data_IF_804406494767
#
_entry.id   IF_804406494767
#
_cell.length_a   1.000
_cell.length_b   1.000
_cell.length_c   1.000
_cell.angle_alpha   90.00
_cell.angle_beta   90.00
_cell.angle_gamma   90.00
#
_symmetry.space_group_name_H-M   'P 1'
#
loop_
_entity.id
_entity.type
_entity.pdbx_description
1 polymer ?
#
# COMPACT_ATOMS: atom_id res chain seq x y z
N UNK A 1 -10.68 -11.94 0.33
CA UNK A 1 -10.55 -10.66 -1.03
C UNK A 1 -9.59 -11.32 -1.99
N UNK A 2 -8.34 -11.85 -1.67
CA UNK A 2 -7.30 -11.78 -3.67
C UNK A 2 -8.45 -13.16 -3.99
N UNK A 3 -8.57 -14.23 -3.55
CA UNK A 3 -8.97 -15.32 -3.98
C UNK A 3 -10.20 -14.93 -4.49
N UNK A 4 -11.39 -14.03 -3.90
CA UNK A 4 -12.79 -13.48 -4.66
C UNK A 4 -12.67 -12.39 -5.90
N UNK A 5 -10.99 -11.84 -5.84
CA UNK A 5 -10.87 -10.98 -7.09
C UNK A 5 -10.37 -10.96 -8.66
N UNK A 6 -9.69 -12.67 -8.23
CA UNK A 6 -8.76 -13.05 -9.53
C UNK A 6 -8.96 -14.60 -9.17
N UNK A 7 -9.40 -15.05 -10.55
CA UNK A 7 -9.69 -16.40 -10.82
C UNK A 7 -8.44 -17.05 -10.56
N UNK A 8 -8.20 -18.71 -10.00
CA UNK A 8 -7.36 -19.74 -10.66
C UNK A 8 -6.79 -19.78 -8.95
N UNK A 9 -5.71 -21.43 -9.41
CA UNK A 9 -5.44 -21.42 -8.32
C UNK A 9 -3.89 -20.52 -8.02
N UNK A 10 -3.44 -20.75 -6.61
CA UNK A 10 -2.40 -19.37 -6.28
C UNK A 10 -1.62 -20.02 -5.39
N UNK A 11 -0.61 -21.10 -5.47
CA UNK A 11 0.91 -20.95 -4.71
C UNK A 11 1.16 -19.94 -3.58
N UNK A 12 0.92 -20.00 -2.67
CA UNK A 12 1.85 -18.66 -1.96
C UNK A 12 2.74 -19.38 -0.81
N UNK A 13 4.02 -18.72 -1.20
CA UNK A 13 4.86 -18.93 0.35
C UNK A 13 5.16 -17.58 0.89
N UNK A 14 4.44 -18.09 2.55
CA UNK A 14 4.85 -17.05 3.57
C UNK A 14 6.12 -17.15 4.55
N UNK A 15 6.75 -16.83 4.30
CA UNK A 15 8.48 -15.95 4.92
C UNK A 15 8.32 -15.27 6.29
N UNK A 16 8.57 -16.17 7.14
CA UNK A 16 8.63 -15.17 8.09
C UNK A 16 9.75 -15.96 9.24
N UNK A 17 10.51 -15.20 10.19
CA UNK A 17 11.37 -15.56 11.02
C UNK A 17 10.19 -16.22 12.58
N UNK A 18 9.87 -15.80 12.79
CA UNK A 18 8.87 -15.65 14.21
C UNK A 18 8.16 -17.69 14.16
N UNK A 19 8.23 -18.47 14.66
CA UNK A 19 8.31 -20.04 14.62
C UNK A 19 6.63 -19.33 15.00
N UNK A 20 5.88 -19.11 16.18
CA UNK A 20 4.65 -18.70 16.59
C UNK A 20 3.89 -17.70 15.45
N UNK A 21 4.33 -16.64 14.91
CA UNK A 21 3.60 -16.20 13.72
C UNK A 21 3.25 -17.36 12.71
N UNK A 22 4.25 -18.04 12.29
CA UNK A 22 4.06 -19.09 10.89
C UNK A 22 2.81 -19.91 11.68
N UNK A 23 3.07 -20.69 12.82
CA UNK A 23 2.21 -21.64 13.28
C UNK A 23 0.41 -20.84 13.23
N UNK A 24 0.59 -19.50 13.84
CA UNK A 24 -0.85 -18.97 13.60
C UNK A 24 -1.06 -19.04 12.67
N UNK A 25 -0.80 -18.06 12.08
CA UNK A 25 -0.75 -18.29 10.32
C UNK A 25 -1.13 -19.88 9.47
N UNK A 26 -0.92 -20.70 9.80
CA UNK A 26 -0.78 -22.17 9.34
C UNK A 26 -2.12 -22.67 9.94
N UNK A 27 -2.71 -22.30 11.23
CA UNK A 27 -3.87 -22.78 11.95
C UNK A 27 -5.25 -21.69 11.61
N UNK A 28 -4.86 -20.14 11.06
CA UNK A 28 -5.94 -19.83 10.57
C UNK A 28 -5.86 -20.17 9.01
N UNK A 29 -4.98 -20.70 7.92
CA UNK A 29 -5.39 -21.11 6.79
C UNK A 29 -5.96 -22.20 7.28
N UNK A 30 -5.83 -23.00 7.83
CA UNK A 30 -6.30 -24.58 7.76
C UNK A 30 -7.77 -24.70 8.16
N UNK A 31 -8.86 -23.61 8.50
CA UNK A 31 -9.95 -23.18 8.55
C UNK A 31 -10.33 -23.64 6.95
N UNK A 32 -9.77 -23.21 5.87
CA UNK A 32 -10.19 -23.10 4.22
C UNK A 32 -9.56 -24.28 3.85
N UNK A 33 -9.99 -25.28 3.38
CA UNK A 33 -9.00 -26.51 2.35
C UNK A 33 -8.23 -25.76 1.43
N UNK A 34 -8.36 -24.75 0.77
CA UNK A 34 -7.89 -24.51 -0.53
C UNK A 34 -7.15 -23.17 -0.06
N UNK A 35 -6.76 -23.05 1.28
CA UNK A 35 -5.77 -22.01 1.74
C UNK A 35 -4.69 -23.28 2.01
N UNK A 36 -5.37 -24.38 2.71
CA UNK A 36 -4.34 -25.12 3.11
C UNK A 36 -3.51 -26.39 2.26
N UNK A 37 -4.12 -26.41 0.98
CA UNK A 37 -3.39 -26.70 -0.04
C UNK A 37 -2.19 -26.09 -0.69
N UNK A 38 -2.74 -24.40 -0.58
CA UNK A 38 -2.32 -23.90 -1.65
C UNK A 38 -1.26 -22.59 -0.90
N UNK A 39 -1.03 -22.77 0.49
CA UNK A 39 -0.05 -21.75 1.14
C UNK A 39 1.12 -22.77 2.02
N UNK A 40 2.53 -22.32 1.40
CA UNK A 40 3.42 -23.16 2.39
C UNK A 40 3.95 -22.13 2.88
N UNK A 41 4.40 -22.30 4.48
CA UNK A 41 4.91 -21.84 5.39
C UNK A 41 6.45 -22.02 5.61
N UNK A 42 7.16 -21.04 5.74
CA UNK A 42 8.28 -21.19 5.74
C UNK A 42 9.31 -20.19 6.44
N UNK A 43 9.97 -21.08 7.37
CA UNK A 43 10.77 -19.59 8.74
C UNK A 43 12.24 -19.65 8.11
N UNK A 44 12.18 -18.26 7.72
CA UNK A 44 13.15 -17.38 6.98
C UNK A 44 14.12 -16.45 7.99
N UNK A 45 14.76 -15.98 7.58
CA UNK A 45 15.24 -14.68 8.16
C UNK A 45 15.45 -13.70 6.86
N UNK A 46 14.23 -13.00 7.57
CA UNK A 46 14.37 -11.79 6.31
C UNK A 46 15.19 -10.48 6.57
N UNK A 47 16.36 -10.60 5.37
CA UNK A 47 17.19 -9.54 5.49
C UNK A 47 18.38 -9.84 4.72
N UNK A 48 19.45 -9.23 4.35
CA UNK A 48 20.50 -9.48 3.62
C UNK A 48 20.86 -11.05 3.24
N UNK A 49 20.85 -11.33 1.96
CA UNK A 49 21.89 -12.97 1.86
C UNK A 49 20.76 -13.66 1.32
N UNK A 50 19.09 -13.13 1.69
CA UNK A 50 18.21 -14.33 1.33
C UNK A 50 17.84 -14.35 -0.36
N UNK A 51 17.75 -15.71 -0.72
CA UNK A 51 16.92 -15.56 -2.23
C UNK A 51 15.57 -16.04 -1.76
N UNK A 52 15.25 -15.40 -2.65
CA UNK A 52 13.32 -15.44 -2.56
C UNK A 52 13.21 -16.22 -3.21
N UNK A 53 11.99 -17.08 -3.61
CA UNK A 53 11.45 -18.11 -4.70
C UNK A 53 10.85 -17.16 -5.39
N UNK A 54 10.85 -17.01 -6.91
CA UNK A 54 10.55 -16.33 -8.14
C UNK A 54 8.46 -16.55 -7.77
N UNK A 55 8.14 -15.83 -8.30
CA UNK A 55 6.62 -15.57 -8.00
C UNK A 55 6.10 -14.30 -9.01
N UNK A 56 4.92 -14.47 -9.45
CA UNK A 56 3.94 -13.32 -10.20
C UNK A 56 4.21 -12.09 -9.34
N UNK A 57 3.75 -12.57 -7.94
CA UNK A 57 3.35 -11.37 -7.04
C UNK A 57 4.29 -11.47 -5.48
N UNK A 58 4.94 -10.23 -5.36
CA UNK A 58 5.84 -10.48 -4.35
C UNK A 58 5.14 -9.32 -2.90
N UNK A 59 4.89 -9.85 -1.92
CA UNK A 59 3.78 -8.97 -1.18
C UNK A 59 5.41 -8.59 0.48
N UNK A 60 5.56 -7.02 0.60
CA UNK A 60 6.47 -7.21 2.17
C UNK A 60 5.80 -6.39 2.82
N UNK A 61 5.17 -7.06 3.88
CA UNK A 61 4.09 -6.25 4.66
C UNK A 61 4.35 -5.87 6.34
N UNK A 62 4.37 -4.86 6.63
CA UNK A 62 4.73 -4.06 7.63
C UNK A 62 6.20 -5.12 8.46
N UNK A 63 7.33 -5.30 7.71
CA UNK A 63 8.26 -6.00 8.22
C UNK A 63 9.39 -5.14 8.41
N UNK A 64 9.41 -3.95 7.17
CA UNK A 64 10.70 -3.04 7.28
C UNK A 64 10.89 -2.55 8.08
N UNK A 65 10.04 -1.95 8.67
CA UNK A 65 9.83 -1.61 10.12
C UNK A 65 11.07 -2.11 11.52
N UNK A 66 11.01 -3.45 11.24
CA UNK A 66 11.58 -3.62 12.09
C UNK A 66 13.11 -4.55 11.52
N UNK A 67 13.57 -3.93 10.31
CA UNK A 67 14.92 -4.03 9.59
C UNK A 67 15.89 -3.18 10.03
N UNK A 68 17.01 -3.03 9.87
CA UNK A 68 18.14 -2.16 10.11
C UNK A 68 17.89 -1.64 8.43
N UNK A 69 18.22 -0.21 8.02
CA UNK A 69 18.69 -0.01 6.96
C UNK A 69 19.33 -1.02 5.80
N UNK A 70 20.12 -1.79 6.02
CA UNK A 70 20.96 -2.13 4.83
C UNK A 70 20.04 -3.59 4.54
N UNK A 71 19.26 -4.19 5.85
CA UNK A 71 18.40 -5.05 5.65
C UNK A 71 17.19 -4.72 5.20
N UNK A 72 16.66 -4.03 4.92
CA UNK A 72 15.34 -3.03 4.10
C UNK A 72 15.57 -3.03 2.90
N UNK A 73 16.65 -2.42 2.56
CA UNK A 73 17.72 -2.11 1.30
C UNK A 73 17.47 -3.89 0.58
N UNK A 74 18.25 -4.74 1.30
CA UNK A 74 18.09 -6.27 0.47
C UNK A 74 17.27 -7.19 0.27
N UNK A 75 15.98 -6.41 1.29
CA UNK A 75 14.83 -7.02 1.10
C UNK A 75 13.72 -7.02 0.01
N UNK A 76 14.09 -5.75 -0.46
CA UNK A 76 13.22 -4.47 -1.54
C UNK A 76 14.23 -5.30 -2.75
N UNK A 77 15.24 -5.33 -2.73
CA UNK A 77 15.97 -5.70 -4.08
C UNK A 77 15.76 -7.29 -4.40
N UNK A 78 15.95 -8.22 -3.27
CA UNK A 78 15.55 -9.61 -3.60
C UNK A 78 14.19 -9.66 -3.73
N UNK A 79 13.28 -8.67 -3.52
CA UNK A 79 11.68 -8.85 -3.55
C UNK A 79 11.54 -8.19 -5.07
N UNK A 80 12.39 -7.30 -5.84
CA UNK A 80 12.52 -6.75 -7.20
C UNK A 80 12.86 -7.86 -7.87
N UNK A 81 14.05 -8.60 -7.96
CA UNK A 81 14.58 -9.71 -8.44
C UNK A 81 13.95 -11.47 -8.20
N UNK A 82 13.06 -11.27 -7.76
CA UNK A 82 11.74 -12.34 -7.70
C UNK A 82 10.57 -12.32 -8.17
N UNK A 83 10.26 -11.09 -8.19
CA UNK A 83 8.84 -11.15 -9.04
C UNK A 83 9.01 -10.66 -10.42
N UNK A 84 8.35 -11.29 -11.04
CA UNK A 84 8.20 -11.50 -12.63
C UNK A 84 6.71 -10.28 -13.10
N UNK A 85 6.50 -9.90 -12.00
CA UNK A 85 4.83 -9.36 -12.19
C UNK A 85 4.93 -8.41 -11.65
N UNK A 86 4.59 -8.33 -10.39
CA UNK A 86 4.58 -7.04 -8.99
C UNK A 86 5.19 -6.95 -7.71
N UNK A 87 5.74 -6.06 -7.12
CA UNK A 87 5.92 -6.20 -5.69
C UNK A 87 5.04 -4.92 -5.00
N UNK A 88 4.46 -5.40 -4.34
CA UNK A 88 3.58 -4.67 -3.08
C UNK A 88 4.16 -4.75 -1.89
N UNK A 89 4.67 -3.37 -1.09
CA UNK A 89 5.10 -2.42 -0.20
C UNK A 89 4.23 -2.27 0.75
N UNK A 90 4.04 -2.52 2.20
CA UNK A 90 3.12 -2.12 3.22
C UNK A 90 3.97 -1.64 4.30
N UNK A 91 3.25 -0.61 5.23
CA UNK A 91 4.11 -0.04 6.11
C UNK A 91 3.03 0.56 6.89
N UNK A 92 2.95 0.61 8.25
CA UNK A 92 2.23 2.33 8.97
C UNK A 92 2.20 3.33 8.05
N UNK A 93 0.98 3.94 8.11
CA UNK A 93 0.96 5.16 7.64
C UNK A 93 1.92 6.13 8.84
N UNK A 94 2.68 5.93 9.15
CA UNK A 94 3.55 7.39 9.56
C UNK A 94 4.42 8.26 8.62
N UNK A 95 5.13 9.27 9.80
CA UNK A 95 6.26 9.78 8.75
C UNK A 95 7.29 8.56 8.32
N UNK A 96 7.73 7.99 9.23
CA UNK A 96 8.88 6.74 8.97
C UNK A 96 8.33 5.74 8.22
N UNK A 97 7.50 5.49 7.98
CA UNK A 97 6.61 4.38 7.30
C UNK A 97 6.59 5.02 6.25
N UNK A 98 6.08 5.77 5.62
CA UNK A 98 5.92 6.62 4.17
C UNK A 98 7.85 7.11 3.45
N UNK A 99 8.85 7.05 4.66
CA UNK A 99 9.66 7.17 4.09
C UNK A 99 10.48 5.85 3.94
N UNK A 100 9.89 4.70 4.72
CA UNK A 100 10.32 3.48 4.06
C UNK A 100 9.99 3.02 2.78
N UNK A 101 8.44 3.67 2.83
CA UNK A 101 8.03 3.32 1.30
C UNK A 101 8.08 4.68 0.22
N UNK A 102 8.62 5.18 0.10
CA UNK A 102 9.66 5.97 -0.63
C UNK A 102 10.60 5.46 -1.02
N UNK A 103 11.77 5.23 0.08
CA UNK A 103 12.92 4.39 -0.44
C UNK A 103 12.86 3.07 -1.04
N UNK A 104 11.67 2.09 -0.70
CA UNK A 104 11.67 1.02 -1.67
C UNK A 104 10.62 1.22 -2.89
N UNK A 105 9.93 2.50 -3.28
CA UNK A 105 9.31 2.87 -4.28
C UNK A 105 10.82 2.86 -5.37
N UNK A 106 11.18 4.11 -4.60
CA UNK A 106 13.16 4.68 -5.92
C UNK A 106 13.32 3.49 -6.02
N UNK A 107 14.25 2.70 -5.27
CA UNK A 107 14.69 1.23 -5.70
C UNK A 107 14.20 0.48 -6.44
N UNK A 108 12.61 0.24 -6.52
CA UNK A 108 12.33 -0.53 -7.31
C UNK A 108 12.01 -0.21 -9.01
N UNK A 109 11.78 1.63 -9.48
CA UNK A 109 11.87 2.01 -10.16
C UNK A 109 13.53 1.58 -10.46
N UNK A 110 14.44 2.45 -9.76
CA UNK A 110 15.89 2.00 -9.97
C UNK A 110 16.56 0.57 -10.70
N UNK A 111 15.17 -0.82 -10.12
CA UNK A 111 14.71 -1.96 -10.67
C UNK A 111 14.47 -2.32 -12.29
N UNK A 112 14.11 -1.37 -12.91
CA UNK A 112 13.01 -1.45 -13.65
C UNK A 112 11.61 -2.05 -13.67
N UNK A 113 10.92 -1.29 -12.46
CA UNK A 113 9.55 -1.00 -12.68
C UNK A 113 8.93 0.38 -12.30
N UNK A 114 7.59 0.02 -13.02
CA UNK A 114 7.06 1.07 -12.86
C UNK A 114 5.82 1.32 -11.79
N UNK A 115 5.99 2.54 -11.87
CA UNK A 115 4.97 2.91 -10.27
C UNK A 115 3.09 2.47 -10.76
N UNK A 116 2.58 1.88 -10.34
CA UNK A 116 1.25 1.35 -11.14
C UNK A 116 -0.22 1.69 -9.71
N UNK A 117 0.60 1.96 -8.35
CA UNK A 117 -0.12 2.47 -7.40
C UNK A 117 0.77 2.65 -6.05
N UNK A 118 0.32 3.62 -5.13
CA UNK A 118 -0.78 4.63 -5.33
C UNK A 118 -0.75 5.68 -6.23
N UNK A 119 0.74 5.66 -6.94
CA UNK A 119 1.16 7.43 -7.39
C UNK A 119 0.82 6.71 -8.99
N UNK A 120 0.17 8.09 -9.81
CA UNK A 120 -0.02 8.10 -10.70
C UNK A 120 1.36 8.11 -11.67
N UNK A 121 2.51 7.99 -11.33
CA UNK A 121 3.53 8.29 -11.98
C UNK A 121 4.89 7.25 -11.61
N UNK A 122 5.92 7.32 -11.95
CA UNK A 122 7.06 7.01 -11.45
C UNK A 122 8.13 8.38 -11.37
N UNK A 123 7.44 9.42 -11.47
CA UNK A 123 8.77 10.75 -11.43
C UNK A 123 9.17 10.59 -9.70
N UNK A 124 10.00 11.31 -9.35
CA UNK A 124 10.27 11.44 -8.06
C UNK A 124 9.18 12.27 -7.16
N UNK A 125 8.58 11.70 -5.66
CA UNK A 125 7.49 12.17 -5.00
C UNK A 125 7.56 13.57 -4.90
N UNK A 126 6.83 14.19 -5.24
CA UNK A 126 6.10 15.68 -4.61
C UNK A 126 6.51 16.40 -3.48
N UNK A 127 6.32 15.39 -2.77
CA UNK A 127 6.34 15.32 -1.19
C UNK A 127 7.64 15.72 -0.67
N UNK A 128 7.88 16.87 0.01
CA UNK A 128 9.48 17.53 0.22
C UNK A 128 9.70 16.44 1.59
N UNK A 129 10.40 15.94 2.08
CA UNK A 129 10.68 15.00 2.53
C UNK A 129 10.87 15.98 4.24
N UNK A 130 10.41 15.23 5.17
CA UNK A 130 10.09 16.18 6.33
C UNK A 130 8.86 17.34 6.57
N UNK A 131 8.50 17.79 5.48
CA UNK A 131 7.31 18.62 5.56
C UNK A 131 5.64 18.03 5.83
N UNK A 132 5.69 16.66 5.09
CA UNK A 132 4.56 16.15 4.62
C UNK A 132 4.98 14.87 4.64
N UNK A 133 3.61 13.53 4.97
CA UNK A 133 3.86 12.08 4.35
C UNK A 133 2.45 11.67 3.79
N UNK A 134 2.73 10.72 2.46
CA UNK A 134 1.62 10.31 2.01
C UNK A 134 0.98 8.82 2.64
N UNK A 135 -0.16 9.16 3.06
CA UNK A 135 -0.91 7.68 4.09
C UNK A 135 -2.14 6.83 3.28
N UNK A 136 -2.68 6.23 3.94
CA UNK A 136 -4.12 5.98 3.50
C UNK A 136 -4.52 5.53 4.88
N UNK A 137 -6.00 5.47 5.31
CA UNK A 137 -6.46 4.86 6.59
C UNK A 137 -7.89 3.79 5.95
N UNK A 138 -7.60 2.71 6.85
CA UNK A 138 -8.66 1.54 6.59
C UNK A 138 -9.31 1.52 8.19
N UNK A 139 -10.50 1.27 8.42
CA UNK A 139 -11.24 1.43 9.32
C UNK A 139 -10.87 0.09 9.80
N UNK A 140 -10.57 -0.64 11.21
CA UNK A 140 -10.70 -2.25 11.33
C UNK A 140 -11.68 -2.24 12.75
N UNK A 141 -12.15 -2.97 12.96
CA UNK A 141 -13.26 -3.76 14.07
C UNK A 141 -12.11 -4.21 15.49
N UNK A 142 -12.59 -3.82 16.33
CA UNK A 142 -11.73 -4.04 17.56
C UNK A 142 -12.86 -4.21 18.41
N UNK A 143 -12.33 -5.96 18.40
CA UNK A 143 -13.56 -6.90 19.65
C UNK A 143 -13.77 -6.11 21.29
N UNK A 144 -14.12 -6.70 21.82
CA UNK A 144 -14.98 -6.22 23.31
C UNK A 144 -13.53 -6.68 24.25
N UNK A 145 -12.73 -7.65 23.96
CA UNK A 145 -11.64 -8.32 24.46
C UNK A 145 -10.34 -7.45 23.71
N UNK A 146 -10.23 -6.70 22.78
CA UNK A 146 -9.19 -5.81 22.56
C UNK A 146 -9.71 -4.68 22.80
N UNK A 147 -10.50 -3.87 23.15
CA UNK A 147 -11.03 -3.24 23.70
C UNK A 147 -10.49 -2.92 25.40
N UNK A 148 -10.55 -4.15 26.16
CA UNK A 148 -10.40 -4.11 27.71
C UNK A 148 -9.16 -4.31 27.74
N UNK A 149 -7.74 -4.58 26.85
CA UNK A 149 -6.87 -5.08 27.03
C UNK A 149 -6.02 -3.77 26.08
N UNK A 150 -6.31 -3.28 25.40
CA UNK A 150 -5.57 -2.43 24.86
C UNK A 150 -6.23 -0.68 25.64
N UNK A 151 -7.15 -0.89 26.42
CA UNK A 151 -8.17 0.54 27.11
C UNK A 151 -8.54 1.63 25.73
N UNK A 152 -9.12 0.38 24.67
CA UNK A 152 -10.15 1.57 23.39
C UNK A 152 -11.20 1.46 23.97
N UNK A 153 -11.96 2.80 24.29
CA UNK A 153 -13.58 2.83 24.23
C UNK A 153 -14.65 2.40 22.88
N UNK A 154 -13.28 3.39 21.27
CA UNK A 154 -14.01 2.94 20.26
C UNK A 154 -14.16 1.22 20.19
N UNK A 155 -15.19 0.81 19.49
CA UNK A 155 -15.27 -0.47 18.38
C UNK A 155 -15.02 -0.53 17.21
N UNK A 156 -14.04 0.55 16.91
CA UNK A 156 -12.87 0.48 15.70
C UNK A 156 -11.77 1.05 15.84
N UNK A 157 -10.86 0.90 15.34
CA UNK A 157 -9.60 1.61 14.74
C UNK A 157 -9.34 2.27 13.63
N UNK A 158 -9.40 2.95 12.92
CA UNK A 158 -9.25 3.85 11.60
C UNK A 158 -6.99 3.87 11.52
N UNK A 159 -6.61 2.13 11.16
CA UNK A 159 -5.44 1.99 11.21
C UNK A 159 -4.80 2.71 9.62
N UNK A 160 -3.85 3.35 10.03
CA UNK A 160 -3.29 4.19 8.97
C UNK A 160 -1.69 3.31 8.41
N UNK A 161 -1.67 3.54 6.73
CA UNK A 161 -1.14 2.63 5.92
C UNK A 161 -0.51 3.36 5.34
N UNK A 162 0.83 3.42 4.71
CA UNK A 162 1.29 3.79 3.36
C UNK A 162 1.62 2.39 2.59
N UNK A 163 1.82 2.82 0.98
CA UNK A 163 2.07 1.41 0.67
C UNK A 163 2.65 2.03 -1.28
N UNK A 164 3.34 1.01 -2.03
CA UNK A 164 3.53 1.00 -3.35
C UNK A 164 3.34 -0.53 -3.86
N UNK A 165 2.58 -0.02 -5.21
CA UNK A 165 2.52 -1.26 -6.25
C UNK A 165 3.12 -0.87 -7.02
N UNK A 166 4.24 -1.62 -7.46
CA UNK A 166 5.15 -1.92 -8.63
C UNK A 166 5.38 -3.06 -9.75
N UNK A 167 5.06 -2.51 -10.83
CA UNK A 167 5.24 -3.80 -11.60
C UNK A 167 6.17 -3.57 -12.86
N UNK A 168 6.42 -5.19 -13.38
CA UNK A 168 6.80 -4.89 -14.58
C UNK A 168 6.07 -4.57 -15.72
N UNK A 169 5.37 -5.00 -15.93
CA UNK A 169 3.95 -4.48 -17.08
C UNK A 169 3.93 -2.75 -16.49
N UNK A 170 3.54 -1.84 -17.88
CA UNK A 170 3.02 -0.54 -17.99
C UNK A 170 1.31 -0.32 -17.56
N UNK A 171 1.53 0.77 -16.53
CA UNK A 171 0.55 0.82 -15.34
C UNK A 171 -0.22 2.05 -16.40
N UNK A 172 -1.90 2.06 -16.52
CA UNK A 172 -2.89 3.29 -17.32
C UNK A 172 -2.94 4.13 -15.43
N UNK A 173 -2.47 4.73 -15.11
CA UNK A 173 -3.10 5.57 -13.57
C UNK A 173 -3.75 6.85 -14.55
N UNK A 174 -4.62 6.99 -13.51
CA UNK A 174 -5.83 8.35 -13.90
C UNK A 174 -4.46 9.56 -14.04
N UNK A 175 -4.87 10.37 -14.27
CA UNK A 175 -3.98 11.59 -14.90
C UNK A 175 -3.75 12.27 -13.43
N UNK A 176 -4.84 11.94 -12.17
CA UNK A 176 -4.50 12.76 -10.98
C UNK A 176 -4.83 11.69 -9.95
N UNK A 177 -4.41 11.56 -8.73
CA UNK A 177 -4.72 10.94 -7.29
C UNK A 177 -5.21 11.62 -6.32
N UNK A 178 -6.37 11.84 -5.96
CA UNK A 178 -6.73 12.53 -4.48
C UNK A 178 -5.97 12.01 -3.64
N UNK A 179 -4.86 13.07 -2.78
CA UNK A 179 -3.76 12.85 -1.91
C UNK A 179 -4.42 12.71 -0.47
N UNK A 180 -5.48 13.34 0.07
CA UNK A 180 -5.95 14.16 0.92
C UNK A 180 -7.97 13.95 1.48
N UNK A 181 -8.31 13.66 2.10
CA UNK A 181 -9.70 13.47 2.06
C UNK A 181 -9.97 14.72 1.88
N UNK A 182 -11.09 14.70 0.48
CA UNK A 182 -11.90 15.78 0.16
C UNK A 182 -12.26 17.00 1.45
N UNK A 183 -11.85 18.00 1.26
CA UNK A 183 -12.23 19.23 2.04
C UNK A 183 -13.53 19.92 1.36
N UNK A 184 -14.87 19.37 2.33
CA UNK A 184 -16.13 19.85 1.24
C UNK A 184 -16.70 21.20 2.67
N UNK A 185 -16.57 21.69 1.35
CA UNK A 185 -17.28 23.18 2.68
C UNK A 185 -18.85 23.77 2.21
N UNK A 186 -19.15 24.55 2.23
CA UNK A 186 -20.40 25.49 1.91
C UNK A 186 -19.65 26.11 0.36
N UNK A 187 -20.91 25.08 -0.56
CA UNK A 187 -20.72 25.63 -1.82
C UNK A 187 -19.35 25.09 -2.59
N UNK A 188 -18.59 24.41 -2.02
CA UNK A 188 -17.01 24.14 -2.78
C UNK A 188 -16.85 22.83 -2.10
N UNK A 189 -15.45 21.87 -2.89
CA UNK A 189 -14.82 21.08 -2.46
C UNK A 189 -13.61 21.40 -2.90
N UNK A 190 -12.88 21.45 -1.82
CA UNK A 190 -10.91 21.45 -2.37
C UNK A 190 -10.85 19.98 -2.43
N UNK A 191 -9.57 19.57 -3.21
CA UNK A 191 -8.90 18.45 -3.65
C UNK A 191 -7.32 19.16 -3.47
N UNK A 192 -7.06 17.49 -2.88
CA UNK A 192 -4.96 18.04 -3.22
C UNK A 192 -4.49 16.98 -4.00
N UNK A 193 -4.30 16.82 -5.07
CA UNK A 193 -3.77 15.64 -6.53
C UNK A 193 -2.75 15.75 -6.37
N UNK A 194 -2.03 14.32 -6.42
CA UNK A 194 -0.84 14.34 -7.10
C UNK A 194 -0.93 14.02 -8.56
N UNK A 195 -0.46 14.47 -9.71
CA UNK A 195 -0.56 14.52 -10.87
C UNK A 195 1.07 13.57 -11.28
N UNK A 196 0.00 12.98 -13.23
CA UNK A 196 1.05 11.72 -14.06
C UNK A 196 2.49 12.66 -14.19
N UNK A 197 2.30 14.64 -14.21
CA UNK A 197 3.25 15.14 -14.02
C UNK A 197 4.55 15.41 -12.95
N UNK A 198 4.18 14.50 -11.82
CA UNK A 198 5.03 14.70 -10.45
C UNK A 198 4.66 15.87 -9.90
N UNK A 199 3.84 16.52 -9.85
CA UNK A 199 3.31 17.38 -9.23
C UNK A 199 2.01 17.32 -7.99
N UNK A 200 1.90 18.31 -6.97
CA UNK A 200 1.20 18.50 -6.09
C UNK A 200 0.38 19.86 -6.50
N UNK A 201 -1.06 19.39 -6.36
CA UNK A 201 -1.72 20.69 -6.82
C UNK A 201 -3.14 20.81 -5.89
N UNK A 202 -3.95 21.94 -5.59
CA UNK A 202 -5.18 22.12 -4.97
C UNK A 202 -5.86 22.47 -5.44
N UNK A 203 -6.81 22.22 -6.01
CA UNK A 203 -8.15 22.37 -6.84
C UNK A 203 -9.03 22.89 -6.17
N UNK A 204 -10.19 23.68 -6.48
CA UNK A 204 -11.05 24.24 -5.91
C UNK A 204 -12.24 23.81 -6.77
N UNK A 205 -13.21 22.72 -6.88
CA UNK A 205 -14.70 22.81 -7.63
C UNK A 205 -15.68 23.25 -6.79
N UNK A 206 -16.54 24.25 -7.42
CA UNK A 206 -17.37 24.75 -6.49
C UNK A 206 -18.36 24.64 -7.55
N UNK A 207 -19.52 24.78 -6.69
CA UNK A 207 -21.32 24.71 -7.50
C UNK A 207 -21.31 24.94 -8.63
N UNK A 208 -20.64 26.08 -9.48
CA UNK A 208 -20.89 26.45 -10.45
C UNK A 208 -20.42 25.55 -11.67
N UNK A 209 -19.34 24.50 -10.94
CA UNK A 209 -19.37 23.35 -11.84
C UNK A 209 -20.15 22.61 -11.96
N UNK A 210 -21.56 22.40 -11.73
CA UNK A 210 -22.84 21.63 -11.90
C UNK A 210 -22.09 19.62 -11.43
N UNK A 211 -22.15 19.05 -12.23
CA UNK A 211 -21.96 17.33 -12.40
C UNK A 211 -20.17 17.14 -11.88
N UNK A 212 -19.45 18.17 -11.94
CA UNK A 212 -18.23 18.37 -11.38
C UNK A 212 -18.30 18.42 -10.02
N UNK A 213 -19.06 19.19 -9.74
CA UNK A 213 -18.98 19.37 -8.02
C UNK A 213 -19.78 18.64 -7.01
N UNK A 214 -20.62 17.87 -8.29
CA UNK A 214 -21.23 16.06 -7.33
C UNK A 214 -20.26 14.87 -7.09
N UNK A 215 -19.21 15.01 -8.55
CA UNK A 215 -17.94 13.89 -8.75
C UNK A 215 -16.83 14.38 -7.54
N UNK A 216 -17.02 15.85 -7.24
CA UNK A 216 -15.71 15.78 -6.35
C UNK A 216 -15.98 15.64 -4.94
N UNK A 217 -17.66 15.87 -4.10
CA UNK A 217 -18.08 15.81 -3.58
C UNK A 217 -18.21 14.39 -2.71
N UNK A 218 -18.37 13.32 -3.50
CA UNK A 218 -18.80 11.95 -3.85
C UNK A 218 -17.35 10.97 -3.68
N UNK A 219 -16.10 11.81 -4.26
CA UNK A 219 -14.93 11.12 -4.37
C UNK A 219 -14.17 11.01 -2.73
N UNK A 220 -13.65 10.09 -2.94
CA UNK A 220 -12.68 9.12 -1.46
C UNK A 220 -11.72 9.51 -1.84
N UNK A 221 -11.08 9.87 -0.95
CA UNK A 221 -9.17 9.84 -0.49
C UNK A 221 -8.70 8.39 -1.12
N UNK A 222 -6.86 8.74 -2.22
CA UNK A 222 -7.08 7.80 -3.22
C UNK A 222 -7.84 7.79 -4.40
N UNK A 223 -8.66 8.18 -4.74
CA UNK A 223 -9.50 8.20 -5.76
C UNK A 223 -8.26 8.87 -6.83
N UNK A 224 -8.86 8.07 -8.05
CA UNK A 224 -8.37 8.82 -9.64
C UNK A 224 -9.16 10.18 -9.99
N UNK A 225 -8.64 10.82 -10.45
CA UNK A 225 -9.44 12.44 -10.41
C UNK A 225 -9.04 12.59 -12.30
N UNK A 226 -9.84 12.52 -13.18
CA UNK A 226 -9.71 12.82 -14.34
C UNK A 226 -10.15 14.03 -15.38
N UNK A 227 -10.38 14.49 -13.88
CA UNK A 227 -11.33 16.16 -14.74
C UNK A 227 -9.81 17.18 -15.06
N UNK A 228 -10.07 17.82 -16.21
CA UNK A 228 -8.93 19.41 -16.50
C UNK A 228 -9.17 19.67 -15.10
N UNK A 229 -7.94 20.94 -14.44
CA UNK A 229 -7.72 21.80 -14.11
C UNK A 229 -8.84 22.92 -14.41
#
# INVERSE_FOLDING_TARGET
AARETLPGARPTTVLDWSGPALELGSELAAADQGLARSVRWQRGRIGSGERLPAGDLVTVSYVLKELTDADRAAVVDAAAEASTGAVVVVEPGTPDGYTRVIEARDRLIGAGFHIAAPCPHSAACPIVPGTDWCHFSARVSRSSLHRRVKGGTLAYEDEKFAYVVATRFLPEPPPARIVRRPQIRKGQVLLDLCETEGGLNRVTVTKKHGALYREARDADWGDGWTQPR
#
